data_IF_304085299913
#
_entry.id   IF_304085299913
#
_cell.length_a   1.000
_cell.length_b   1.000
_cell.length_c   1.000
_cell.angle_alpha   90.00
_cell.angle_beta   90.00
_cell.angle_gamma   90.00
#
_symmetry.space_group_name_H-M   'P 1'
#
loop_
_entity.id
_entity.type
_entity.pdbx_description
1 polymer ?
#
# COMPACT_ATOMS: atom_id res chain seq x y z
N UNK A 1 -12.98 59.38 10.27
CA UNK A 1 -13.52 57.91 9.77
C UNK A 1 -12.94 56.59 8.50
N UNK A 2 -11.94 56.52 8.52
CA UNK A 2 -11.21 55.95 6.93
C UNK A 2 -10.52 54.49 7.01
N UNK A 3 -10.59 54.13 8.25
CA UNK A 3 -9.69 53.13 8.68
C UNK A 3 -10.45 51.35 8.38
N UNK A 4 -11.79 51.34 8.39
CA UNK A 4 -12.50 49.70 8.99
C UNK A 4 -12.65 49.36 7.42
N UNK A 5 -12.80 49.69 6.34
CA UNK A 5 -13.28 49.29 5.41
C UNK A 5 -11.92 48.65 4.43
N UNK A 6 -10.58 48.98 4.59
CA UNK A 6 -9.23 48.12 3.51
C UNK A 6 -9.01 47.11 4.90
N UNK A 7 -9.39 46.81 5.72
CA UNK A 7 -8.89 45.94 6.75
C UNK A 7 -9.43 44.70 6.63
N UNK A 8 -11.08 44.54 6.01
CA UNK A 8 -11.90 43.58 5.50
C UNK A 8 -11.85 43.08 4.73
N UNK A 9 -11.40 44.02 3.43
CA UNK A 9 -10.87 43.27 2.13
C UNK A 9 -9.51 42.38 2.38
N UNK A 10 -8.59 43.09 2.63
CA UNK A 10 -7.46 42.14 3.16
C UNK A 10 -7.92 40.73 3.87
N UNK A 11 -8.64 41.10 4.68
CA UNK A 11 -8.80 39.74 5.67
C UNK A 11 -9.49 38.64 5.02
N UNK A 12 -10.75 38.93 4.16
CA UNK A 12 -11.34 37.97 2.82
C UNK A 12 -10.81 37.36 2.66
N UNK A 13 -9.46 38.27 1.80
CA UNK A 13 -8.66 37.73 0.58
C UNK A 13 -7.72 37.03 1.34
N UNK A 14 -7.36 36.86 2.46
CA UNK A 14 -6.44 35.95 3.27
C UNK A 14 -7.23 34.62 3.58
N UNK A 15 -8.21 34.82 4.07
CA UNK A 15 -9.38 33.36 4.27
C UNK A 15 -9.18 32.42 3.12
N UNK A 16 -9.79 33.39 2.09
CA UNK A 16 -9.96 32.77 0.93
C UNK A 16 -8.62 31.90 -0.09
N UNK A 17 -7.10 32.51 0.48
CA UNK A 17 -6.22 31.91 -0.31
C UNK A 17 -5.91 30.82 1.25
N UNK A 18 -6.35 30.93 2.24
CA UNK A 18 -5.99 29.92 2.85
C UNK A 18 -7.18 28.63 2.71
N UNK A 19 -8.26 29.19 2.62
CA UNK A 19 -9.41 28.06 1.61
C UNK A 19 -9.02 27.35 0.88
N UNK A 20 -8.37 27.75 -0.17
CA UNK A 20 -7.88 27.71 -1.28
C UNK A 20 -6.65 26.39 -1.08
N UNK A 21 -5.94 27.17 -0.61
CA UNK A 21 -4.35 26.39 0.23
C UNK A 21 -4.95 24.72 0.52
N UNK A 22 -6.33 24.47 1.69
CA UNK A 22 -6.89 23.85 2.06
C UNK A 22 -7.21 22.64 1.28
N UNK A 23 -7.85 23.27 0.16
CA UNK A 23 -8.37 22.67 -0.96
C UNK A 23 -7.72 22.13 -1.54
N UNK A 24 -6.29 22.74 -2.38
CA UNK A 24 -5.33 21.87 -2.82
C UNK A 24 -4.55 20.74 -2.11
N UNK A 25 -4.38 20.78 -0.98
CA UNK A 25 -3.70 20.00 0.17
C UNK A 25 -4.51 19.00 0.42
N UNK A 26 -6.07 18.99 0.48
CA UNK A 26 -6.73 18.19 0.17
C UNK A 26 -7.01 17.45 -0.75
N UNK A 27 -7.38 17.54 -2.11
CA UNK A 27 -7.07 16.83 -3.02
C UNK A 27 -5.70 16.69 -3.33
N UNK A 28 -4.27 17.16 -3.34
CA UNK A 28 -3.72 16.27 -3.35
C UNK A 28 -3.13 15.12 -2.53
N UNK A 29 -3.96 15.01 -1.22
CA UNK A 29 -3.69 14.27 -0.42
C UNK A 29 -4.73 12.52 -0.84
N UNK A 30 -6.18 13.39 -1.44
CA UNK A 30 -6.80 12.09 -2.09
C UNK A 30 -6.08 11.39 -3.14
N UNK A 31 -4.94 12.61 -3.88
CA UNK A 31 -4.39 11.75 -5.57
C UNK A 31 -3.03 11.15 -4.80
N UNK A 32 -2.86 11.07 -3.59
CA UNK A 32 -2.10 9.62 -3.13
C UNK A 32 -2.63 8.63 -3.45
N UNK A 33 -2.79 7.99 -4.92
CA UNK A 33 -3.18 6.47 -5.25
C UNK A 33 -2.10 5.58 -4.06
N UNK A 34 -2.98 4.93 -3.72
CA UNK A 34 -2.64 3.58 -3.20
C UNK A 34 -1.45 3.22 -4.26
N UNK A 35 -0.25 3.85 -3.67
CA UNK A 35 0.92 2.96 -3.98
C UNK A 35 1.04 1.49 -3.39
N UNK A 36 0.57 0.50 -4.56
CA UNK A 36 0.25 -0.58 -3.91
C UNK A 36 1.50 -1.23 -2.66
N UNK A 37 0.56 -1.72 -1.49
CA UNK A 37 1.82 -2.65 -1.27
C UNK A 37 3.00 -3.78 -1.86
N UNK A 38 3.83 -3.19 -2.70
CA UNK A 38 3.99 -4.34 -3.50
C UNK A 38 5.01 -4.77 -2.69
N UNK A 39 5.15 -5.86 -3.21
CA UNK A 39 6.92 -6.57 -3.04
C UNK A 39 7.93 -5.86 -3.35
N UNK A 40 9.18 -5.27 -2.64
CA UNK A 40 10.18 -4.81 -3.22
C UNK A 40 11.37 -6.05 -3.15
N UNK A 41 11.15 -7.14 -2.81
CA UNK A 41 12.10 -8.77 -2.80
C UNK A 41 11.40 -9.57 -1.64
N UNK A 42 12.43 -10.22 -2.11
CA UNK A 42 11.76 -12.06 -1.33
C UNK A 42 12.83 -12.10 -0.20
N UNK A 43 11.98 -12.70 1.03
CA UNK A 43 12.54 -13.19 2.01
C UNK A 43 12.94 -14.60 1.22
N UNK A 44 14.48 -15.21 2.07
CA UNK A 44 15.36 -16.29 1.54
C UNK A 44 14.63 -17.56 2.16
N UNK A 45 13.58 -17.43 3.16
CA UNK A 45 13.11 -18.40 4.21
C UNK A 45 12.27 -17.85 5.36
N UNK A 46 11.42 -18.68 5.50
CA UNK A 46 10.37 -18.35 7.20
C UNK A 46 10.57 -19.25 7.85
N UNK A 47 11.28 -18.87 9.07
CA UNK A 47 11.67 -19.77 10.19
C UNK A 47 10.41 -20.75 10.94
N UNK A 48 9.43 -20.32 10.39
CA UNK A 48 7.99 -20.61 11.72
C UNK A 48 6.99 -21.02 10.40
N UNK A 49 6.91 -21.48 9.46
CA UNK A 49 5.81 -22.13 8.63
C UNK A 49 4.70 -22.08 8.75
N UNK A 50 4.77 -23.18 9.97
CA UNK A 50 3.43 -23.35 10.83
C UNK A 50 2.49 -21.69 11.03
N UNK A 51 3.30 -21.00 10.82
CA UNK A 51 2.41 -19.25 10.99
C UNK A 51 1.88 -19.11 9.73
N UNK A 52 1.90 -19.66 8.75
CA UNK A 52 1.16 -19.32 7.39
C UNK A 52 0.22 -20.23 7.39
N UNK A 53 -0.91 -19.03 7.15
CA UNK A 53 -2.38 -19.37 7.22
C UNK A 53 -3.27 -19.04 5.92
N UNK A 54 -2.31 -18.53 4.78
CA UNK A 54 -2.95 -18.91 3.47
C UNK A 54 -1.41 -18.11 2.60
N UNK A 55 -2.11 -17.95 1.79
CA UNK A 55 -1.49 -16.39 0.74
C UNK A 55 -2.42 -16.24 -0.65
N UNK A 56 -1.48 -15.63 -1.49
CA UNK A 56 -2.26 -14.37 -2.21
C UNK A 56 -1.04 -14.24 -3.45
N UNK A 57 -1.29 -14.44 -4.62
CA UNK A 57 -0.47 -13.79 -5.62
C UNK A 57 -0.35 -12.55 -6.05
N UNK A 58 0.54 -12.12 -5.70
CA UNK A 58 0.47 -10.73 -6.53
C UNK A 58 1.50 -10.78 -8.19
N UNK A 59 0.60 -10.56 -9.21
CA UNK A 59 0.98 -10.56 -10.45
C UNK A 59 1.74 -9.10 -10.93
N UNK A 60 2.71 -8.86 -11.74
CA UNK A 60 3.26 -7.99 -12.42
C UNK A 60 1.94 -6.86 -13.42
N UNK A 61 2.29 -5.44 -12.58
CA UNK A 61 1.61 -4.96 -13.15
C UNK A 61 2.17 -3.52 -13.94
N UNK A 62 1.65 -2.67 -13.97
CA UNK A 62 2.12 -1.83 -14.23
C UNK A 62 2.57 -0.33 -13.07
N UNK A 63 2.24 -0.59 -11.67
CA UNK A 63 2.38 -0.17 -10.54
C UNK A 63 3.94 -1.21 -9.64
N UNK A 64 3.15 -2.90 -9.23
CA UNK A 64 3.72 -3.40 -9.28
C UNK A 64 5.36 -4.54 -10.06
N UNK A 65 6.33 -4.19 -10.42
CA UNK A 65 7.22 -5.05 -11.84
C UNK A 65 7.46 -5.93 -11.21
N UNK A 66 7.34 -6.83 -10.38
CA UNK A 66 7.44 -8.34 -9.88
C UNK A 66 6.71 -9.13 -9.47
N UNK A 67 6.39 -10.28 -10.02
CA UNK A 67 5.45 -11.53 -9.36
C UNK A 67 6.26 -12.29 -7.72
N UNK A 68 5.20 -11.90 -7.18
CA UNK A 68 5.80 -12.67 -5.52
C UNK A 68 4.12 -13.42 -4.89
N UNK A 69 4.51 -13.95 -4.20
CA UNK A 69 3.42 -14.79 -3.05
C UNK A 69 3.80 -14.16 -1.73
N UNK A 70 2.43 -13.46 -1.29
CA UNK A 70 2.19 -12.39 -0.20
C UNK A 70 1.31 -13.77 0.64
N UNK A 71 2.32 -14.37 1.62
CA UNK A 71 1.91 -15.62 2.77
C UNK A 71 1.62 -14.46 3.69
N UNK A 72 0.40 -15.09 3.87
CA UNK A 72 -0.24 -14.62 5.44
C UNK A 72 -0.09 -15.11 6.40
N UNK A 73 0.61 -14.54 7.67
CA UNK A 73 1.09 -14.47 8.67
C UNK A 73 -0.17 -14.77 9.84
N UNK A 74 -0.18 -15.99 11.18
CA UNK A 74 -1.33 -15.28 12.03
C UNK A 74 -0.87 -14.47 12.67
N UNK A 75 0.43 -13.87 13.42
CA UNK A 75 0.37 -12.98 14.04
C UNK A 75 1.10 -11.84 13.44
N UNK A 76 0.78 -11.68 11.77
CA UNK A 76 1.41 -10.18 11.23
C UNK A 76 0.38 -9.96 10.35
N UNK A 77 0.26 -8.09 10.90
CA UNK A 77 -0.49 -7.46 10.19
C UNK A 77 -0.14 -7.20 8.27
N UNK A 78 1.16 -7.53 8.07
CA UNK A 78 1.71 -7.21 6.90
C UNK A 78 2.12 -8.90 6.53
N UNK A 79 1.63 -9.57 5.38
CA UNK A 79 2.09 -10.45 4.61
C UNK A 79 3.62 -10.18 4.11
N UNK A 80 4.04 -11.50 3.93
CA UNK A 80 5.68 -11.57 3.87
C UNK A 80 5.69 -11.99 2.18
N UNK A 81 6.88 -11.18 1.70
CA UNK A 81 6.99 -11.73 0.26
C UNK A 81 7.68 -12.93 -0.16
N UNK A 82 7.42 -13.87 -0.71
CA UNK A 82 8.45 -14.45 -1.13
C UNK A 82 8.25 -15.12 -2.61
N UNK A 83 9.28 -15.76 -3.00
CA UNK A 83 9.67 -15.61 -4.75
C UNK A 83 8.78 -17.29 -5.28
N UNK A 84 7.99 -17.07 -5.70
CA UNK A 84 7.02 -18.02 -6.42
C UNK A 84 8.32 -19.33 -6.88
N UNK A 85 9.56 -19.15 -7.48
CA UNK A 85 10.33 -19.97 -8.15
C UNK A 85 11.16 -20.75 -7.06
N UNK A 86 11.23 -20.67 -5.96
CA UNK A 86 11.59 -20.83 -4.22
C UNK A 86 10.66 -22.22 -4.33
N UNK A 87 11.57 -23.89 -4.12
CA UNK A 87 11.10 -24.98 -3.88
C UNK A 87 10.41 -24.97 -2.22
N UNK A 88 11.37 -24.00 -1.30
CA UNK A 88 9.91 -24.47 -0.37
C UNK A 88 8.57 -23.18 -0.28
N UNK A 89 8.49 -22.66 -1.04
CA UNK A 89 7.36 -22.01 -1.35
C UNK A 89 6.52 -22.00 -1.93
N UNK A 90 6.76 -23.09 -3.00
CA UNK A 90 6.11 -24.20 -4.13
C UNK A 90 5.16 -24.87 -2.92
N UNK A 91 5.80 -25.91 -1.98
CA UNK A 91 5.52 -26.74 -1.28
C UNK A 91 4.74 -26.36 0.06
N UNK A 92 5.13 -24.93 0.17
CA UNK A 92 3.77 -24.32 0.99
C UNK A 92 2.49 -23.62 0.45
N UNK A 93 2.80 -23.24 -0.89
CA UNK A 93 1.30 -23.30 -1.69
C UNK A 93 0.61 -24.60 -1.86
N UNK A 94 1.27 -25.43 -1.98
CA UNK A 94 0.95 -26.98 -2.02
C UNK A 94 -0.44 -27.59 -0.96
N UNK A 95 0.79 -26.86 0.18
CA UNK A 95 0.35 -27.07 1.23
C UNK A 95 -1.18 -26.58 2.25
N UNK A 96 -1.05 -25.25 1.59
CA UNK A 96 -1.94 -24.56 1.69
C UNK A 96 -3.41 -24.77 0.36
N UNK A 97 -3.28 -24.81 -0.85
CA UNK A 97 -4.17 -25.22 -1.64
C UNK A 97 -3.56 -26.37 -2.74
N UNK A 98 -4.12 -27.53 -2.28
CA UNK A 98 -3.11 -28.62 -2.85
C UNK A 98 -4.09 -28.75 -4.35
N UNK A 99 -5.11 -28.19 -5.34
CA UNK A 99 -5.49 -28.64 -5.87
C UNK A 99 -5.03 -27.73 -7.15
N UNK A 100 -3.58 -26.68 -6.64
CA UNK A 100 -3.27 -25.21 -7.69
C UNK A 100 -2.43 -26.34 -8.90
N UNK A 101 -1.94 -27.44 -8.70
CA UNK A 101 -1.22 -27.97 -9.53
C UNK A 101 -1.62 -29.07 -10.11
N UNK A 102 -2.81 -28.94 -10.80
CA UNK A 102 -3.64 -29.98 -11.91
C UNK A 102 -3.78 -29.03 -13.03
#
# INVERSE_FOLDING_TARGET
MSKTTRTTAAAMKFHAFVFILLFICTYLSLAQGSYGKCCLGYVNDIKKKRNIVGYTMQEPNTVCNMTAVLFQMKKKSKPVCANPDDDWVQREMKRLDPSMLH
#
